data_IF_872264788789
#
_entry.id   IF_872264788789
#
_cell.length_a   1.000
_cell.length_b   1.000
_cell.length_c   1.000
_cell.angle_alpha   90.00
_cell.angle_beta   90.00
_cell.angle_gamma   90.00
#
_symmetry.space_group_name_H-M   'P 1'
#
loop_
_entity.id
_entity.type
_entity.pdbx_description
1 polymer ?
#
# COMPACT_ATOMS: atom_id res chain seq x y z
N UNK A 1 24.06 -57.50 -8.89
CA UNK A 1 22.51 -57.57 -8.58
C UNK A 1 22.42 -56.24 -6.95
N UNK A 2 23.84 -55.81 -6.43
CA UNK A 2 24.07 -55.45 -4.78
C UNK A 2 24.18 -54.05 -5.85
N UNK A 3 24.44 -54.29 -7.37
CA UNK A 3 25.16 -52.39 -7.28
C UNK A 3 24.08 -51.68 -8.19
N UNK A 4 23.14 -51.94 -8.49
CA UNK A 4 21.98 -51.38 -9.08
C UNK A 4 21.16 -50.75 -7.64
N UNK A 5 21.16 -51.79 -6.70
CA UNK A 5 20.20 -50.99 -5.56
C UNK A 5 21.32 -49.82 -4.40
N UNK A 6 21.98 -49.95 -4.31
CA UNK A 6 22.47 -48.60 -3.79
C UNK A 6 22.75 -47.47 -4.85
N UNK A 7 22.40 -47.54 -6.17
CA UNK A 7 22.39 -46.68 -6.90
C UNK A 7 21.34 -46.40 -7.07
N UNK A 8 20.10 -46.39 -6.79
CA UNK A 8 18.81 -46.28 -7.02
C UNK A 8 18.47 -44.85 -5.58
N UNK A 9 19.23 -45.92 -3.79
CA UNK A 9 19.06 -45.51 -2.81
C UNK A 9 19.68 -44.32 -2.79
N UNK A 10 21.04 -43.88 -3.61
CA UNK A 10 21.60 -42.33 -4.06
C UNK A 10 21.10 -41.03 -4.21
N UNK A 11 20.54 -41.87 -5.42
CA UNK A 11 19.24 -40.97 -6.34
C UNK A 11 18.03 -40.46 -5.60
N UNK A 12 17.55 -41.41 -5.15
CA UNK A 12 16.43 -41.25 -4.48
C UNK A 12 16.63 -39.44 -2.60
N UNK A 13 17.86 -40.66 -2.65
CA UNK A 13 18.26 -39.74 -0.93
C UNK A 13 18.63 -37.72 -1.85
N UNK A 14 19.41 -38.10 -2.91
CA UNK A 14 19.66 -36.92 -3.37
C UNK A 14 18.52 -35.85 -3.95
N UNK A 15 17.24 -36.61 -4.47
CA UNK A 15 16.48 -35.96 -5.26
C UNK A 15 15.16 -35.39 -4.18
N UNK A 16 15.08 -36.29 -2.92
CA UNK A 16 14.55 -35.90 -1.49
C UNK A 16 15.16 -34.25 -0.77
N UNK A 17 16.79 -34.42 -0.76
CA UNK A 17 17.88 -33.53 -0.53
C UNK A 17 16.85 -32.47 -1.10
N UNK A 18 17.38 -32.41 -2.31
CA UNK A 18 16.96 -30.90 -3.26
C UNK A 18 15.60 -30.45 -3.34
N UNK A 19 14.43 -31.36 -3.17
CA UNK A 19 12.79 -31.13 -2.44
C UNK A 19 12.72 -30.45 -1.68
N UNK A 20 13.40 -31.19 -0.06
CA UNK A 20 13.45 -30.30 0.65
C UNK A 20 14.07 -29.17 1.04
N UNK A 21 15.73 -28.71 0.48
CA UNK A 21 15.90 -27.40 0.29
C UNK A 21 15.12 -26.48 -0.59
N UNK A 22 14.05 -26.84 -1.47
CA UNK A 22 13.18 -26.00 -2.64
C UNK A 22 12.14 -25.69 -1.72
N UNK A 23 11.49 -26.61 -0.83
CA UNK A 23 10.35 -26.27 0.38
C UNK A 23 11.39 -25.14 1.36
N UNK A 24 12.68 -25.76 2.07
CA UNK A 24 12.47 -24.30 2.51
C UNK A 24 12.64 -23.13 2.17
N UNK A 25 13.63 -22.89 1.12
CA UNK A 25 13.66 -21.71 0.41
C UNK A 25 12.35 -20.89 -0.08
N UNK A 26 11.46 -21.69 -0.28
CA UNK A 26 9.74 -21.15 -0.21
C UNK A 26 9.31 -20.70 0.50
N UNK A 27 9.21 -21.65 1.63
CA UNK A 27 8.77 -21.09 3.24
C UNK A 27 9.71 -19.31 3.38
N UNK A 28 10.77 -19.51 3.45
CA UNK A 28 11.02 -18.03 3.15
C UNK A 28 11.09 -17.07 3.15
N UNK A 29 10.69 -17.66 1.18
CA UNK A 29 10.15 -16.49 0.21
C UNK A 29 9.13 -16.21 0.52
N UNK A 30 7.89 -17.03 1.19
CA UNK A 30 6.70 -16.90 1.46
C UNK A 30 7.25 -15.70 2.92
N UNK A 31 7.65 -16.20 3.82
CA UNK A 31 8.09 -15.05 5.01
C UNK A 31 8.47 -13.66 4.36
N UNK A 32 9.72 -13.50 3.63
CA UNK A 32 9.94 -12.27 3.24
C UNK A 32 9.21 -11.53 2.84
N UNK A 33 8.25 -12.46 1.34
CA UNK A 33 7.22 -11.63 1.05
C UNK A 33 5.99 -11.18 1.85
N UNK A 34 5.89 -11.60 2.84
CA UNK A 34 4.58 -11.60 3.83
C UNK A 34 4.90 -10.01 4.66
N UNK A 35 6.30 -10.17 5.18
CA UNK A 35 7.16 -8.98 5.86
C UNK A 35 7.25 -7.95 4.92
N UNK A 36 7.80 -7.65 3.70
CA UNK A 36 7.52 -6.88 3.08
C UNK A 36 5.96 -6.18 2.57
N UNK A 37 5.27 -6.76 2.12
CA UNK A 37 4.12 -6.70 2.41
C UNK A 37 3.22 -5.95 3.79
N UNK A 38 3.43 -6.24 5.01
CA UNK A 38 3.42 -5.80 6.29
C UNK A 38 3.48 -4.34 6.30
N UNK A 39 5.24 -4.31 5.84
CA UNK A 39 5.99 -3.45 5.94
C UNK A 39 5.24 -2.25 5.14
N UNK A 40 5.02 -2.70 4.24
CA UNK A 40 4.28 -1.42 2.90
C UNK A 40 2.91 -1.11 3.50
N UNK A 41 2.14 -2.03 3.89
CA UNK A 41 0.99 -1.78 4.87
C UNK A 41 1.19 -0.86 5.87
N UNK A 42 2.06 -0.94 6.51
CA UNK A 42 1.79 0.04 7.35
C UNK A 42 2.71 1.55 7.53
N UNK A 43 3.52 1.54 6.13
CA UNK A 43 4.01 3.07 5.83
C UNK A 43 2.80 3.42 5.09
N UNK A 44 1.82 2.97 4.21
CA UNK A 44 0.77 3.05 3.77
C UNK A 44 -0.33 3.85 4.82
N UNK A 45 -0.24 3.26 5.94
CA UNK A 45 -1.22 3.75 6.79
C UNK A 45 -0.66 4.94 7.90
N UNK A 46 0.37 5.16 7.71
CA UNK A 46 1.49 5.96 8.80
C UNK A 46 1.35 7.37 7.64
N UNK A 47 0.94 6.79 6.61
CA UNK A 47 1.12 8.28 5.53
C UNK A 47 -0.42 8.47 5.41
N UNK A 48 -1.33 7.73 5.42
CA UNK A 48 -2.67 8.21 5.20
C UNK A 48 -3.27 9.11 7.17
N UNK A 49 -2.51 8.27 8.10
CA UNK A 49 -3.24 9.14 9.58
C UNK A 49 -1.99 10.35 9.47
N UNK A 50 -0.81 10.50 9.21
CA UNK A 50 0.19 11.87 8.87
C UNK A 50 -0.23 13.12 8.04
N UNK A 51 -1.14 12.55 7.33
CA UNK A 51 -2.03 13.05 6.13
C UNK A 51 -3.38 13.92 6.91
N UNK A 52 -3.95 12.70 7.44
CA UNK A 52 -5.15 13.42 8.45
C UNK A 52 -5.01 14.23 9.81
N UNK A 53 -3.70 13.99 10.04
CA UNK A 53 -3.45 14.87 11.20
C UNK A 53 -2.94 16.40 10.88
N UNK A 54 -2.02 16.41 9.90
CA UNK A 54 -1.61 17.77 9.48
C UNK A 54 -2.73 18.74 8.36
N UNK A 55 -3.81 17.77 8.38
CA UNK A 55 -4.63 18.30 6.94
C UNK A 55 -4.94 19.86 7.46
N UNK A 56 -5.74 20.19 8.71
CA UNK A 56 -6.24 21.23 8.71
C UNK A 56 -5.07 22.37 8.90
N UNK A 57 -3.92 21.93 9.80
CA UNK A 57 -3.09 22.91 9.68
C UNK A 57 -2.11 23.35 8.61
N UNK A 58 -2.32 22.22 7.41
CA UNK A 58 -2.19 22.51 6.02
C UNK A 58 -3.08 23.71 5.27
N UNK A 59 -4.29 23.06 5.17
CA UNK A 59 -5.21 23.90 4.50
C UNK A 59 -5.54 25.10 4.97
N UNK A 60 -5.37 25.98 6.20
CA UNK A 60 -5.60 26.53 7.17
C UNK A 60 -4.24 27.84 6.65
N UNK A 61 -3.14 27.13 6.79
CA UNK A 61 -2.35 27.88 6.37
C UNK A 61 -1.39 27.89 5.18
N UNK A 62 -2.15 27.33 3.44
CA UNK A 62 -2.02 27.31 2.33
C UNK A 62 -2.08 29.18 2.00
N UNK A 63 -1.65 29.20 1.02
CA UNK A 63 -2.00 30.49 0.28
C UNK A 63 -3.31 30.68 -0.03
N UNK A 64 -4.16 29.74 -0.16
CA UNK A 64 -5.71 29.91 -0.22
C UNK A 64 -6.66 30.45 1.12
N UNK A 65 -5.76 30.75 2.13
CA UNK A 65 -6.45 31.11 3.49
C UNK A 65 -7.62 30.97 3.96
N UNK A 66 -8.05 29.31 4.00
CA UNK A 66 -9.81 28.42 4.14
C UNK A 66 -9.48 29.04 5.73
N UNK A 67 -10.96 29.28 5.74
CA UNK A 67 -11.41 29.26 7.02
C UNK A 67 -11.64 28.08 7.75
N UNK A 68 -11.71 27.92 9.17
CA UNK A 68 -11.37 26.60 9.98
C UNK A 68 -12.31 25.88 9.64
N UNK A 69 -13.38 26.53 9.70
CA UNK A 69 -14.89 25.47 8.92
C UNK A 69 -15.05 24.85 7.82
N UNK A 70 -14.19 25.72 6.84
CA UNK A 70 -14.08 25.28 5.42
C UNK A 70 -12.75 23.87 5.41
N UNK A 71 -12.04 24.34 6.17
CA UNK A 71 -10.79 23.11 6.54
C UNK A 71 -11.58 21.70 6.89
N UNK A 72 -12.21 21.96 8.27
CA UNK A 72 -13.44 21.20 8.77
C UNK A 72 -14.00 20.72 8.24
N UNK A 73 -14.85 21.24 7.34
CA UNK A 73 -15.64 20.79 5.80
C UNK A 73 -14.28 19.50 5.12
N UNK A 74 -13.81 20.09 4.41
CA UNK A 74 -12.79 19.27 3.73
C UNK A 74 -12.58 18.12 4.22
N UNK A 75 -12.11 18.50 5.53
CA UNK A 75 -11.48 16.99 6.54
C UNK A 75 -12.96 15.71 6.42
N UNK A 76 -14.24 16.10 6.77
CA UNK A 76 -15.53 15.85 6.88
C UNK A 76 -15.19 14.54 5.63
N UNK A 77 -15.17 15.42 4.65
CA UNK A 77 -15.55 15.16 2.73
C UNK A 77 -14.45 13.75 2.79
N UNK A 78 -13.18 14.43 3.28
CA UNK A 78 -12.04 13.31 3.00
C UNK A 78 -12.37 12.14 3.49
N UNK A 79 -12.78 12.22 5.04
CA UNK A 79 -13.42 10.91 5.45
C UNK A 79 -14.36 9.85 5.41
N UNK A 80 -15.15 10.42 4.61
CA UNK A 80 -16.15 9.91 3.91
C UNK A 80 -15.73 9.39 2.97
N UNK A 81 -15.19 10.12 1.80
CA UNK A 81 -14.62 9.72 0.73
C UNK A 81 -13.38 8.44 0.76
N UNK A 82 -12.50 8.43 2.09
CA UNK A 82 -11.80 7.09 2.81
C UNK A 82 -12.82 5.97 2.95
N UNK A 83 -13.82 6.23 3.69
CA UNK A 83 -14.55 5.22 4.18
C UNK A 83 -15.33 4.54 2.86
N UNK A 84 -15.62 5.43 1.84
CA UNK A 84 -16.32 4.63 0.78
C UNK A 84 -15.45 4.07 -0.08
N UNK A 85 -14.04 4.23 -0.17
CA UNK A 85 -13.07 3.71 -1.18
C UNK A 85 -12.72 2.73 -0.45
N UNK A 86 -12.73 2.78 0.60
CA UNK A 86 -12.42 1.45 1.51
C UNK A 86 -13.54 0.68 1.10
N UNK A 87 -15.22 1.02 1.25
CA UNK A 87 -16.27 -0.46 1.05
C UNK A 87 -15.72 -1.28 -0.70
N UNK A 88 -15.21 0.22 -1.69
CA UNK A 88 -15.25 -0.22 -2.84
C UNK A 88 -13.76 -1.32 -2.84
N UNK A 89 -12.19 -0.85 -1.82
CA UNK A 89 -11.29 -1.49 -2.02
C UNK A 89 -11.76 -2.84 -1.51
N UNK A 90 -12.55 -3.48 -0.59
CA UNK A 90 -12.85 -4.55 -0.09
C UNK A 90 -12.96 -5.23 -1.36
N UNK A 91 -14.21 -4.85 -2.45
CA UNK A 91 -14.50 -5.54 -3.49
C UNK A 91 -13.14 -5.51 -4.83
N UNK A 92 -12.26 -4.59 -4.54
CA UNK A 92 -11.67 -4.64 -5.62
C UNK A 92 -10.07 -5.85 -5.36
N UNK A 93 -10.31 -6.22 -3.73
CA UNK A 93 -9.32 -7.23 -3.38
C UNK A 93 -9.69 -8.07 -3.80
N UNK A 94 -11.20 -9.15 -4.00
CA UNK A 94 -11.73 -9.89 -4.88
C UNK A 94 -11.13 -10.43 -6.24
N UNK A 95 -10.70 -9.40 -6.92
CA UNK A 95 -10.25 -9.60 -7.95
C UNK A 95 -8.49 -9.19 -8.22
N UNK A 96 -8.31 -8.50 -7.43
CA UNK A 96 -6.60 -7.97 -7.71
C UNK A 96 -5.61 -8.58 -6.68
N UNK A 97 -4.63 -8.77 -7.02
CA UNK A 97 -3.64 -8.96 -6.27
C UNK A 97 -3.03 -7.97 -5.22
N UNK A 98 -3.08 -8.81 -3.72
CA UNK A 98 -2.72 -7.76 -3.07
C UNK A 98 -1.77 -7.10 -2.74
N UNK A 99 -0.19 -7.25 -3.66
CA UNK A 99 0.96 -6.68 -3.59
C UNK A 99 0.52 -5.46 -4.64
N UNK A 100 -0.43 -5.91 -6.03
CA UNK A 100 -0.45 -4.68 -6.72
C UNK A 100 -1.14 -3.60 -6.36
N UNK A 101 -2.05 -4.18 -5.54
CA UNK A 101 -3.17 -2.95 -4.84
C UNK A 101 -2.46 -2.37 -4.33
N UNK A 102 -1.31 -2.83 -3.11
CA UNK A 102 -0.80 -1.68 -1.85
C UNK A 102 0.13 -0.71 -3.00
N UNK A 103 0.77 -0.99 -3.51
CA UNK A 103 1.69 -0.65 -4.98
C UNK A 103 1.11 0.18 -5.80
N UNK A 104 -0.61 0.25 -6.32
CA UNK A 104 -0.99 1.24 -6.35
C UNK A 104 -1.50 2.17 -5.35
N UNK A 105 -1.81 2.42 -4.61
CA UNK A 105 -2.52 3.11 -3.52
C UNK A 105 -1.50 4.13 -3.04
N UNK A 106 0.07 3.85 -3.30
CA UNK A 106 0.85 4.34 -2.35
C UNK A 106 1.37 5.33 -3.60
N UNK A 107 1.09 5.17 -5.05
CA UNK A 107 1.53 5.89 -6.22
C UNK A 107 0.63 6.92 -6.62
N UNK A 108 -0.53 6.15 -5.63
CA UNK A 108 -1.57 7.31 -5.61
C UNK A 108 -1.44 8.29 -4.53
N UNK A 109 -0.95 7.85 -3.54
CA UNK A 109 -0.54 9.23 -2.31
C UNK A 109 0.14 9.88 -2.87
N UNK A 110 1.82 9.42 -3.10
CA UNK A 110 2.67 9.96 -3.99
C UNK A 110 2.26 11.32 -5.14
N UNK A 111 1.83 10.89 -5.86
CA UNK A 111 1.37 12.01 -7.19
C UNK A 111 0.12 12.70 -6.75
N UNK A 112 -1.08 12.83 -5.21
CA UNK A 112 -1.58 13.57 -4.45
C UNK A 112 -0.68 14.50 -4.00
N UNK A 113 0.31 14.16 -2.94
CA UNK A 113 1.06 14.76 -2.48
C UNK A 113 2.18 15.48 -3.55
N UNK A 114 2.10 15.42 -4.74
CA UNK A 114 2.83 15.75 -5.69
C UNK A 114 2.34 17.16 -6.26
N UNK A 115 0.86 16.73 -6.21
CA UNK A 115 0.14 17.87 -6.33
C UNK A 115 0.19 18.70 -5.57
N UNK A 116 -0.42 18.49 -4.15
CA UNK A 116 0.08 19.39 -3.06
C UNK A 116 0.85 20.65 -3.24
N UNK A 117 2.55 19.61 -3.39
CA UNK A 117 3.29 20.77 -3.51
C UNK A 117 3.40 22.05 -4.29
N UNK A 118 2.95 21.75 -5.64
CA UNK A 118 3.06 22.29 -6.51
C UNK A 118 1.63 22.84 -6.85
N UNK A 119 0.54 22.87 -6.25
CA UNK A 119 -0.51 23.50 -6.74
C UNK A 119 -1.33 24.06 -5.49
N UNK A 120 -1.41 23.30 -4.91
CA UNK A 120 -2.33 23.61 -3.00
C UNK A 120 -2.01 24.99 -3.33
N UNK A 121 -1.02 25.80 -2.90
CA UNK A 121 -1.43 27.63 -3.24
C UNK A 121 -1.98 28.12 -4.00
N UNK A 122 -2.29 27.50 -5.29
CA UNK A 122 -2.80 27.90 -6.39
C UNK A 122 -4.18 28.15 -6.66
N UNK A 123 -4.52 26.79 -6.78
CA UNK A 123 -6.07 26.69 -6.84
C UNK A 123 -6.63 25.52 -5.84
N UNK A 124 -7.40 25.83 -5.46
CA UNK A 124 -8.91 25.17 -4.79
C UNK A 124 -8.85 23.61 -5.07
N UNK A 125 -9.24 23.86 -6.77
CA UNK A 125 -9.76 22.84 -7.21
C UNK A 125 -8.24 21.29 -7.73
N UNK A 126 -7.07 21.51 -7.59
CA UNK A 126 -5.97 21.30 -7.15
C UNK A 126 -5.75 20.77 -5.82
N UNK A 127 -6.50 21.37 -4.80
CA UNK A 127 -6.43 20.89 -3.57
C UNK A 127 -7.32 19.80 -3.49
N UNK A 128 -8.44 19.93 -3.75
CA UNK A 128 -9.23 18.90 -3.91
C UNK A 128 -9.07 17.59 -4.28
N UNK A 129 -8.45 17.68 -5.73
CA UNK A 129 -8.03 17.04 -6.60
C UNK A 129 -6.79 16.01 -5.89
N UNK A 130 -5.77 16.60 -5.62
CA UNK A 130 -4.94 15.91 -4.79
C UNK A 130 -5.17 15.06 -3.81
N UNK A 131 -6.16 16.15 -3.01
CA UNK A 131 -6.47 15.24 -1.76
C UNK A 131 -7.35 14.01 -2.22
N UNK A 132 -8.28 14.14 -2.69
CA UNK A 132 -9.63 12.65 -3.00
C UNK A 132 -8.66 11.64 -3.90
N UNK A 133 -7.05 12.03 -4.42
CA UNK A 133 -6.53 11.11 -5.29
C UNK A 133 -5.48 10.22 -3.96
N UNK A 134 -5.04 11.08 -3.09
CA UNK A 134 -4.54 10.39 -1.42
C UNK A 134 -5.27 9.56 -0.74
N UNK A 135 -6.93 9.69 -1.18
CA UNK A 135 -7.93 9.00 -0.06
C UNK A 135 -8.69 7.86 -1.65
N UNK A 136 -8.20 7.66 -2.29
CA UNK A 136 -8.20 7.10 -3.23
C UNK A 136 -8.22 5.34 -3.32
#
# INVERSE_FOLDING_TARGET
MNVEIKTNDSNQQTENSEKQAKEIHWKKYKIYLLLLCSTLLFIYYALCDSVMQFWLTFVVNCDLKLTKSKAAFMLSALNAAYSVSGLIGIYATAKAKPFKMIVTLVIMIAVGNIIHVFFANTSLAMLWIGALLEYA
#
